data_IF_560690679539
#
_entry.id   IF_560690679539
#
_cell.length_a   1.000
_cell.length_b   1.000
_cell.length_c   1.000
_cell.angle_alpha   90.00
_cell.angle_beta   90.00
_cell.angle_gamma   90.00
#
_symmetry.space_group_name_H-M   'P 1'
#
loop_
_entity.id
_entity.type
_entity.pdbx_description
1 polymer ?
#
# COMPACT_ATOMS: atom_id res chain seq x y z
N UNK A 1 -18.49 -6.73 55.58
CA UNK A 1 -17.14 -6.11 54.90
C UNK A 1 -16.43 -6.96 54.34
N UNK A 2 -15.57 -8.05 54.72
CA UNK A 2 -14.93 -9.22 54.20
C UNK A 2 -15.44 -9.51 52.71
N UNK A 3 -17.14 -9.71 52.73
CA UNK A 3 -17.34 -10.59 51.51
C UNK A 3 -18.21 -9.51 50.73
N UNK A 4 -18.15 -8.02 50.51
CA UNK A 4 -18.32 -7.45 49.97
C UNK A 4 -16.73 -6.68 49.09
N UNK A 5 -15.98 -7.15 49.83
CA UNK A 5 -14.14 -6.43 49.63
C UNK A 5 -14.25 -7.63 48.73
N UNK A 6 -14.35 -8.83 48.33
CA UNK A 6 -13.91 -9.90 47.75
C UNK A 6 -15.03 -9.90 46.53
N UNK A 7 -16.19 -9.52 46.32
CA UNK A 7 -16.82 -9.14 45.55
C UNK A 7 -16.42 -8.41 44.42
N UNK A 8 -15.81 -6.82 44.94
CA UNK A 8 -15.92 -5.75 44.63
C UNK A 8 -14.75 -6.22 43.70
N UNK A 9 -13.60 -7.41 44.23
CA UNK A 9 -11.99 -7.43 43.86
C UNK A 9 -12.71 -8.39 42.28
N UNK A 10 -13.52 -9.64 42.69
CA UNK A 10 -13.77 -10.37 41.24
C UNK A 10 -14.27 -9.07 40.20
N UNK A 11 -15.41 -8.41 40.50
CA UNK A 11 -15.77 -7.72 39.70
C UNK A 11 -14.53 -6.85 38.77
N UNK A 12 -13.53 -6.10 39.52
CA UNK A 12 -12.79 -5.46 39.03
C UNK A 12 -11.67 -6.56 38.32
N UNK A 13 -11.56 -7.73 38.57
CA UNK A 13 -10.45 -8.74 37.76
C UNK A 13 -11.69 -9.14 36.83
N UNK A 14 -12.97 -9.21 36.24
CA UNK A 14 -13.76 -9.58 35.22
C UNK A 14 -13.79 -8.54 34.50
N UNK A 15 -13.71 -7.41 34.66
CA UNK A 15 -13.76 -6.19 34.22
C UNK A 15 -12.31 -5.67 33.15
N UNK A 16 -11.26 -6.45 34.07
CA UNK A 16 -9.92 -5.97 33.17
C UNK A 16 -9.74 -7.39 32.39
N UNK A 17 -10.30 -8.68 32.36
CA UNK A 17 -10.36 -9.67 31.18
C UNK A 17 -11.00 -9.11 30.43
N UNK A 18 -12.33 -8.57 30.34
CA UNK A 18 -12.95 -8.13 29.58
C UNK A 18 -12.52 -7.17 28.66
N UNK A 19 -11.63 -6.26 29.16
CA UNK A 19 -11.13 -5.13 28.18
C UNK A 19 -10.00 -5.19 27.66
N UNK A 20 -9.23 -6.55 28.15
CA UNK A 20 -8.51 -7.57 27.61
C UNK A 20 -8.58 -8.18 26.15
N UNK A 21 -9.35 -8.74 25.99
CA UNK A 21 -9.93 -8.91 25.25
C UNK A 21 -9.75 -7.93 23.80
N UNK A 22 -8.73 -7.31 23.83
CA UNK A 22 -7.92 -6.43 22.81
C UNK A 22 -8.68 -6.90 21.29
N UNK A 23 -9.17 -5.74 20.85
CA UNK A 23 -9.32 -5.83 19.14
C UNK A 23 -8.06 -6.26 18.69
N UNK A 24 -8.35 -7.40 18.44
CA UNK A 24 -7.05 -8.24 17.20
C UNK A 24 -6.66 -6.39 16.42
N UNK A 25 -5.75 -5.96 16.83
CA UNK A 25 -5.13 -4.81 16.13
C UNK A 25 -4.41 -5.68 14.81
N UNK A 26 -4.96 -6.05 13.26
CA UNK A 26 -4.26 -6.41 12.64
C UNK A 26 -3.06 -5.70 11.81
N UNK A 27 -2.02 -6.32 12.65
CA UNK A 27 -1.13 -5.69 11.97
C UNK A 27 -0.92 -5.50 10.37
N UNK A 28 -0.69 -4.45 9.35
CA UNK A 28 -0.58 -3.89 8.14
C UNK A 28 1.24 -4.67 8.15
N UNK A 29 0.82 -6.19 6.80
CA UNK A 29 2.07 -6.32 6.82
C UNK A 29 3.15 -5.69 6.11
N UNK A 30 2.31 -5.18 5.11
CA UNK A 30 3.43 -3.99 4.55
C UNK A 30 4.00 -3.02 5.21
N UNK A 31 3.68 -2.64 6.12
CA UNK A 31 4.37 -1.41 7.07
C UNK A 31 6.22 -1.51 7.76
N UNK A 32 6.48 -3.04 7.59
CA UNK A 32 7.63 -2.93 8.27
C UNK A 32 8.76 -3.99 7.09
N UNK A 33 7.82 -4.30 6.36
CA UNK A 33 8.84 -5.10 5.44
C UNK A 33 9.29 -3.80 4.81
N UNK A 34 11.02 -4.25 4.32
CA UNK A 34 12.12 -3.32 3.51
C UNK A 34 12.13 -3.35 2.21
N UNK A 35 10.46 -4.09 1.20
CA UNK A 35 10.70 -4.58 0.23
C UNK A 35 9.52 -3.95 -0.28
N UNK A 36 8.81 -3.37 0.40
CA UNK A 36 7.81 -2.28 0.44
C UNK A 36 7.75 -0.77 1.04
N UNK A 37 7.64 0.05 -0.37
CA UNK A 37 8.08 1.63 0.04
C UNK A 37 6.35 2.55 -0.03
N UNK A 38 6.35 2.67 1.53
CA UNK A 38 4.89 3.51 1.64
C UNK A 38 5.25 4.45 1.12
N UNK A 39 4.35 5.32 0.44
CA UNK A 39 4.57 6.80 -0.72
C UNK A 39 3.09 7.06 -0.42
N UNK A 40 2.05 6.18 0.02
CA UNK A 40 0.62 7.47 0.78
C UNK A 40 -0.06 7.06 1.39
N UNK A 41 -0.76 7.54 2.23
CA UNK A 41 -1.72 7.21 3.39
C UNK A 41 -2.88 8.15 3.66
N UNK A 42 -3.69 8.02 3.73
CA UNK A 42 -4.59 8.47 4.15
C UNK A 42 -5.92 7.66 5.09
N UNK A 43 -7.09 7.84 5.41
CA UNK A 43 -7.91 7.52 6.25
C UNK A 43 -8.50 6.08 6.27
N UNK A 44 -8.70 5.76 4.78
CA UNK A 44 -8.88 4.32 4.49
C UNK A 44 -7.97 3.54 4.35
N UNK A 45 -6.78 4.21 3.50
CA UNK A 45 -5.70 3.06 2.71
C UNK A 45 -4.38 3.37 3.79
N UNK A 46 -3.17 2.35 2.93
CA UNK A 46 -1.95 2.93 3.19
C UNK A 46 -1.87 2.38 1.52
N UNK A 47 -0.83 2.85 1.26
CA UNK A 47 -0.57 3.06 -0.40
C UNK A 47 1.46 2.45 -0.59
N UNK A 48 1.60 1.02 -1.28
CA UNK A 48 2.86 0.65 -1.13
C UNK A 48 3.23 0.28 -2.30
N UNK A 49 4.40 0.32 -2.62
CA UNK A 49 4.94 -0.17 -4.24
C UNK A 49 6.08 -1.31 -3.74
N UNK A 50 5.58 -2.46 -4.26
CA UNK A 50 6.68 -3.47 -4.30
C UNK A 50 8.03 -3.25 -5.02
N UNK A 51 9.09 -2.88 -4.14
CA UNK A 51 10.22 -2.79 -5.01
C UNK A 51 11.20 -3.68 -5.51
N UNK A 52 10.76 -5.25 -5.04
CA UNK A 52 11.43 -6.16 -6.05
C UNK A 52 10.97 -6.26 -7.36
N UNK A 53 9.43 -5.49 -7.30
CA UNK A 53 8.57 -6.15 -8.94
C UNK A 53 9.20 -5.04 -9.84
N UNK A 54 9.88 -4.00 -9.65
CA UNK A 54 10.34 -2.93 -10.46
C UNK A 54 11.14 -3.43 -11.35
N UNK A 55 10.50 -3.24 -12.68
CA UNK A 55 11.90 -3.11 -14.07
C UNK A 55 11.43 -2.33 -14.87
N UNK A 56 12.50 -2.05 -15.76
CA UNK A 56 12.28 -1.36 -17.17
C UNK A 56 12.11 -2.05 -18.20
N UNK A 57 10.63 -1.50 -18.90
CA UNK A 57 9.92 -1.85 -20.24
C UNK A 57 10.49 -1.34 -20.91
N UNK A 58 10.64 -0.65 -20.90
CA UNK A 58 11.47 0.47 -22.15
C UNK A 58 12.58 1.55 -21.90
N UNK A 59 13.59 1.14 -22.45
CA UNK A 59 14.87 2.56 -22.46
C UNK A 59 14.95 2.96 -23.71
N UNK A 60 14.44 4.21 -23.91
CA UNK A 60 14.81 4.86 -25.46
C UNK A 60 14.34 6.33 -25.10
N UNK A 61 15.43 6.55 -24.34
CA UNK A 61 15.53 8.36 -24.25
C UNK A 61 14.66 9.30 -25.24
N UNK A 62 14.01 10.31 -24.99
CA UNK A 62 13.98 10.69 -23.81
C UNK A 62 12.75 10.23 -22.95
N UNK A 63 12.27 8.94 -23.62
CA UNK A 63 11.00 8.33 -23.06
C UNK A 63 11.42 6.65 -22.60
N UNK A 64 10.76 6.65 -21.42
CA UNK A 64 10.74 5.20 -20.36
C UNK A 64 9.79 4.63 -20.15
N UNK A 65 9.29 3.77 -20.23
CA UNK A 65 8.44 3.05 -19.30
C UNK A 65 8.97 2.14 -18.36
N UNK A 66 8.62 1.87 -17.07
CA UNK A 66 8.91 0.94 -16.09
C UNK A 66 7.29 0.36 -15.68
N UNK A 67 7.46 -1.10 -15.27
CA UNK A 67 6.43 -1.75 -14.21
C UNK A 67 6.99 -1.68 -13.15
N UNK A 68 5.72 -1.83 -12.25
CA UNK A 68 6.16 -1.83 -10.54
C UNK A 68 4.47 -2.95 -10.26
N UNK A 69 4.46 -3.15 -9.02
CA UNK A 69 3.27 -3.69 -8.88
C UNK A 69 3.05 -2.48 -7.27
N UNK A 70 2.00 -2.15 -7.56
CA UNK A 70 1.37 -1.10 -6.67
C UNK A 70 0.02 -1.71 -6.15
N UNK A 71 0.11 -1.89 -4.48
CA UNK A 71 -0.65 -2.15 -3.58
C UNK A 71 -1.25 -1.27 -2.61
N UNK A 72 -2.88 -1.26 -2.58
CA UNK A 72 -3.15 -0.81 -1.57
C UNK A 72 -3.89 -1.53 -0.54
N UNK A 73 -3.41 -1.09 1.02
CA UNK A 73 -4.11 -2.04 2.25
C UNK A 73 -5.16 -1.16 2.73
N UNK A 74 -6.23 -1.55 2.80
CA UNK A 74 -7.72 -1.31 3.28
C UNK A 74 -7.61 -1.33 4.76
N UNK A 75 -8.20 -0.59 5.50
CA UNK A 75 -8.13 -0.30 7.10
C UNK A 75 -9.86 -1.11 7.22
N UNK A 76 -10.49 -0.38 6.76
CA UNK A 76 -12.00 -1.19 6.87
C UNK A 76 -12.59 -2.57 6.91
N UNK A 77 -11.52 -3.21 6.59
CA UNK A 77 -11.78 -4.75 6.19
C UNK A 77 -10.60 -5.84 6.28
N UNK A 78 -9.14 -5.55 6.46
CA UNK A 78 -8.03 -6.05 6.35
C UNK A 78 -8.30 -6.03 4.97
N UNK A 79 -8.02 -5.98 3.86
CA UNK A 79 -7.63 -6.58 2.48
C UNK A 79 -7.10 -5.73 1.92
N UNK A 80 -6.08 -6.51 1.25
CA UNK A 80 -5.24 -5.25 0.18
C UNK A 80 -5.62 -5.54 -1.54
N UNK A 81 -5.31 -4.65 -2.42
CA UNK A 81 -4.88 -4.98 -3.75
C UNK A 81 -3.51 -5.05 -4.64
N UNK A 82 -3.67 -5.82 -5.02
CA UNK A 82 -2.15 -5.69 -5.95
C UNK A 82 -2.62 -5.29 -7.28
N UNK A 83 -1.84 -3.95 -7.93
CA UNK A 83 -2.05 -3.45 -8.89
C UNK A 83 -1.12 -3.81 -10.44
N UNK A 84 -1.43 -4.15 -11.16
CA UNK A 84 -0.28 -3.94 -12.89
C UNK A 84 -0.64 -2.70 -12.57
N UNK A 85 1.09 -2.15 -12.79
CA UNK A 85 1.28 -0.69 -12.85
C UNK A 85 2.21 -0.37 -14.31
N UNK A 86 2.22 0.12 -15.56
CA UNK A 86 3.30 0.54 -15.78
C UNK A 86 3.17 1.94 -15.64
N UNK A 87 4.61 2.70 -15.60
CA UNK A 87 5.10 3.81 -15.73
C UNK A 87 5.57 4.33 -16.45
N UNK A 88 4.72 5.52 -17.58
CA UNK A 88 5.31 6.02 -18.32
C UNK A 88 5.74 7.37 -18.30
N UNK A 89 7.05 7.72 -18.69
CA UNK A 89 8.00 8.85 -18.45
C UNK A 89 8.39 9.40 -19.47
N UNK A 90 8.15 10.34 -20.36
CA UNK A 90 9.06 11.75 -20.86
C UNK A 90 9.75 12.77 -19.83
N UNK A 91 11.41 12.05 -19.99
CA UNK A 91 12.37 13.27 -19.49
C UNK A 91 12.59 14.60 -19.86
N UNK A 92 11.72 15.32 -21.07
CA UNK A 92 12.20 15.92 -21.85
C UNK A 92 11.05 17.39 -21.40
N UNK A 93 9.73 16.76 -20.94
CA UNK A 93 8.50 16.97 -21.01
C UNK A 93 7.72 17.85 -19.14
N UNK A 94 8.64 16.42 -18.46
CA UNK A 94 8.75 15.91 -17.40
C UNK A 94 7.47 15.62 -17.18
N UNK A 95 7.03 14.77 -18.03
CA UNK A 95 5.25 14.23 -18.02
C UNK A 95 5.71 12.47 -17.57
N UNK A 96 4.65 12.20 -16.39
CA UNK A 96 4.43 10.88 -16.20
C UNK A 96 2.75 10.40 -16.45
N UNK A 97 2.82 9.40 -16.78
CA UNK A 97 1.27 8.61 -17.14
C UNK A 97 1.59 7.62 -16.44
N UNK A 98 0.38 7.20 -15.90
CA UNK A 98 0.37 5.72 -14.50
C UNK A 98 -0.67 4.82 -15.56
N UNK A 99 -0.79 3.84 -16.29
CA UNK A 99 -1.55 2.52 -16.41
C UNK A 99 -1.41 1.43 -16.23
N UNK A 100 -3.01 1.70 -15.39
CA UNK A 100 -3.60 0.19 -14.73
C UNK A 100 -3.80 -0.65 -15.62
N UNK A 101 -3.35 -2.20 -15.42
CA UNK A 101 -4.22 -3.26 -15.97
C UNK A 101 -4.60 -4.29 -15.23
N UNK A 102 -5.57 -4.28 -15.01
CA UNK A 102 -6.24 -4.97 -13.85
C UNK A 102 -5.89 -4.73 -12.68
N UNK A 103 -6.61 -5.51 -11.38
CA UNK A 103 -5.79 -5.73 -9.99
C UNK A 103 -6.34 -6.89 -9.53
N UNK A 104 -6.10 -7.92 -8.38
CA UNK A 104 -6.12 -8.80 -8.05
C UNK A 104 -6.41 -8.18 -6.08
N UNK A 105 -7.51 -8.45 -5.34
CA UNK A 105 -8.09 -8.43 -3.92
C UNK A 105 -7.31 -9.63 -3.40
N UNK A 106 -7.00 -9.05 -2.48
CA UNK A 106 -6.72 -10.10 -1.42
C UNK A 106 -7.14 -10.26 0.32
N UNK A 107 -7.16 -11.28 1.20
CA UNK A 107 -7.64 -11.02 2.36
C UNK A 107 -6.34 -10.55 2.98
N UNK A 108 -6.01 -10.70 4.62
CA UNK A 108 -5.01 -10.46 5.09
C UNK A 108 -4.22 -11.51 5.64
N UNK A 109 -4.70 -12.68 4.81
CA UNK A 109 -3.82 -14.19 5.08
C UNK A 109 -3.51 -14.27 3.67
N UNK A 110 -3.33 -13.40 2.70
CA UNK A 110 -3.06 -13.50 1.57
C UNK A 110 -4.44 -14.33 0.88
N UNK A 111 -5.80 -15.05 1.09
CA UNK A 111 -6.17 -15.51 0.17
C UNK A 111 -6.92 -14.44 -1.10
N UNK A 112 -6.87 -15.39 -2.40
CA UNK A 112 -7.45 -14.43 -3.46
C UNK A 112 -8.90 -14.31 -3.12
N UNK A 113 -9.65 -13.14 -2.88
CA UNK A 113 -11.23 -12.89 -2.71
C UNK A 113 -11.21 -12.57 -4.29
N UNK A 114 -10.73 -11.77 -5.37
CA UNK A 114 -11.51 -11.00 -6.73
C UNK A 114 -10.20 -10.76 -7.66
N UNK A 115 -10.24 -10.58 -8.78
CA UNK A 115 -9.31 -10.45 -10.39
C UNK A 115 -10.42 -9.18 -10.78
N UNK A 116 -9.83 -8.40 -11.29
CA UNK A 116 -10.35 -7.34 -12.66
C UNK A 116 -9.28 -7.05 -13.76
N UNK A 117 -9.53 -7.35 -14.11
CA UNK A 117 -9.48 -6.76 -15.81
C UNK A 117 -9.11 -5.19 -16.16
N UNK A 118 -10.30 -4.87 -15.30
CA UNK A 118 -10.28 -2.60 -15.28
C UNK A 118 -8.85 -2.31 -15.47
N UNK A 119 -9.08 -1.83 -16.98
CA UNK A 119 -7.77 -0.78 -17.14
C UNK A 119 -8.19 0.85 -17.43
N UNK A 120 -7.04 1.42 -16.74
CA UNK A 120 -7.39 2.71 -16.95
C UNK A 120 -5.99 3.98 -16.92
N UNK A 121 -6.19 4.18 -17.09
CA UNK A 121 -4.61 5.47 -17.45
C UNK A 121 -5.05 7.08 -16.76
N UNK A 122 -3.99 7.55 -16.28
CA UNK A 122 -4.13 9.15 -16.33
C UNK A 122 -2.63 9.72 -15.99
N UNK A 123 -2.69 10.90 -16.52
CA UNK A 123 -1.18 11.87 -16.13
C UNK A 123 -1.09 12.28 -14.66
N UNK A 124 -0.01 12.23 -13.95
CA UNK A 124 -0.05 12.18 -12.68
C UNK A 124 0.58 13.98 -12.77
N UNK A 125 0.17 14.42 -11.90
CA UNK A 125 0.39 15.89 -11.40
C UNK A 125 1.64 15.54 -10.69
N UNK A 126 2.37 16.98 -10.97
CA UNK A 126 3.89 17.16 -9.79
C UNK A 126 3.10 17.27 -8.51
N UNK A 127 3.85 16.74 -7.55
CA UNK A 127 3.85 17.39 -5.47
C UNK A 127 2.81 16.49 -5.46
N UNK A 128 2.28 15.35 -5.82
CA UNK A 128 0.99 14.32 -5.96
C UNK A 128 1.67 13.28 -5.11
N UNK A 129 0.86 12.32 -4.54
CA UNK A 129 1.41 10.73 -4.26
C UNK A 129 1.57 9.94 -5.40
N UNK A 130 1.26 10.19 -6.30
CA UNK A 130 1.23 9.84 -7.85
C UNK A 130 2.95 10.03 -8.12
N UNK A 131 3.38 11.18 -8.00
CA UNK A 131 4.94 11.94 -8.44
C UNK A 131 5.84 11.19 -7.21
N UNK A 132 5.36 10.69 -5.79
CA UNK A 132 6.09 10.11 -5.16
C UNK A 132 6.53 8.94 -5.85
N UNK A 133 5.68 8.15 -5.78
CA UNK A 133 5.39 6.87 -6.43
C UNK A 133 6.51 6.81 -8.08
N UNK A 134 6.02 7.71 -8.65
CA UNK A 134 6.96 7.77 -10.17
C UNK A 134 7.84 8.12 -9.90
N UNK A 135 8.41 9.26 -8.54
CA UNK A 135 9.80 9.37 -8.16
C UNK A 135 10.79 8.31 -7.54
N UNK A 136 10.13 7.07 -6.79
CA UNK A 136 10.31 6.15 -6.13
C UNK A 136 11.06 5.10 -7.26
N UNK A 137 9.74 4.64 -7.97
CA UNK A 137 9.87 3.46 -9.06
C UNK A 137 11.14 4.24 -9.69
N UNK A 138 11.21 5.36 -10.47
CA UNK A 138 12.87 6.15 -10.97
C UNK A 138 13.69 5.91 -10.91
N UNK A 139 13.85 6.41 -9.39
CA UNK A 139 15.14 6.24 -8.41
C UNK A 139 15.70 4.81 -8.21
N UNK A 140 14.41 3.78 -8.28
CA UNK A 140 15.14 2.47 -7.52
C UNK A 140 15.73 1.74 -9.04
N UNK A 141 15.74 2.19 -10.22
CA UNK A 141 16.40 1.67 -11.23
C UNK A 141 17.37 2.02 -11.91
N UNK A 142 17.42 4.04 -11.58
CA UNK A 142 18.36 4.52 -12.41
C UNK A 142 18.90 5.57 -11.05
N UNK A 143 18.73 5.35 -10.09
CA UNK A 143 19.59 6.15 -8.82
C UNK A 143 19.48 8.01 -8.72
N UNK A 144 18.57 7.97 -9.69
CA UNK A 144 18.07 9.76 -9.76
C UNK A 144 16.35 9.74 -9.36
N UNK A 145 16.36 11.19 -9.50
CA UNK A 145 14.29 11.39 -9.11
C UNK A 145 14.31 12.21 -10.70
N UNK A 146 13.12 11.63 -11.07
CA UNK A 146 12.87 12.18 -12.48
C UNK A 146 11.93 13.49 -12.15
N UNK A 147 11.54 13.92 -11.08
CA UNK A 147 11.37 15.56 -10.86
C UNK A 147 12.44 16.28 -10.58
#
# INVERSE_FOLDING_TARGET
MRKIIRLLSIVGLLLILVFSLGSEVYANPFDNDPNYFKYGEDEKSSSYVDLNSISCTRYDPPYYAMSALDIAWYYSDNTYTKDNLIILYNYNTKKVIFNYNGYSRYSDDGSLLSNSDYAYSFEVSPNTVGATLADVVFYKYYNQFFY
#
